data_IF_400435649816
#
_entry.id   IF_400435649816
#
_cell.length_a   1.000
_cell.length_b   1.000
_cell.length_c   1.000
_cell.angle_alpha   90.00
_cell.angle_beta   90.00
_cell.angle_gamma   90.00
#
_symmetry.space_group_name_H-M   'P 1'
#
loop_
_entity.id
_entity.type
_entity.pdbx_description
1 polymer ?
#
# COMPACT_ATOMS: atom_id res chain seq x y z
N UNK A 1 -9.41 14.72 22.54
CA UNK A 1 -9.75 14.24 21.43
C UNK A 1 -8.73 13.32 20.78
N UNK A 2 -8.18 12.78 21.31
CA UNK A 2 -7.28 12.04 20.83
C UNK A 2 -7.20 10.41 19.93
N UNK A 3 -7.47 11.04 17.96
CA UNK A 3 -7.57 9.31 17.40
C UNK A 3 -5.81 9.05 17.16
N UNK A 4 -6.06 7.93 16.92
CA UNK A 4 -4.73 7.27 16.35
C UNK A 4 -4.80 7.24 14.78
N UNK A 5 -3.22 8.16 14.67
CA UNK A 5 -3.05 9.01 13.38
C UNK A 5 -2.68 7.17 12.91
N UNK A 6 -3.32 6.61 11.55
CA UNK A 6 -3.18 5.43 11.01
C UNK A 6 -2.92 5.98 9.24
N UNK A 7 -2.28 5.18 8.55
CA UNK A 7 -2.10 5.25 7.41
C UNK A 7 -2.59 4.19 6.51
N UNK A 8 -3.58 4.10 5.86
CA UNK A 8 -4.48 3.50 4.93
C UNK A 8 -3.94 2.77 3.88
N UNK A 9 -3.28 1.80 3.49
CA UNK A 9 -2.58 1.74 2.44
C UNK A 9 -3.21 0.89 2.00
N UNK A 10 -3.78 1.15 0.24
CA UNK A 10 -4.44 0.35 -0.67
C UNK A 10 -3.51 -0.01 -1.79
N UNK A 11 -3.31 -1.38 -1.89
CA UNK A 11 -2.38 -2.13 -3.00
C UNK A 11 -3.38 -2.33 -3.64
N UNK A 12 -3.57 -2.41 -4.94
CA UNK A 12 -4.33 -3.17 -6.04
C UNK A 12 -3.03 -3.47 -7.06
N UNK A 13 -2.85 -5.20 -7.04
CA UNK A 13 -2.32 -5.68 -8.41
C UNK A 13 -3.40 -6.12 -9.79
N UNK A 14 -2.69 -5.84 -10.72
CA UNK A 14 -3.32 -6.60 -12.16
C UNK A 14 -2.20 -7.48 -12.66
N UNK A 15 -2.49 -8.45 -12.48
CA UNK A 15 -1.88 -9.88 -13.23
C UNK A 15 -2.54 -10.11 -14.77
N UNK A 16 -1.91 -9.45 -15.85
CA UNK A 16 -2.29 -9.89 -17.14
C UNK A 16 -3.97 -9.45 -17.42
N UNK A 17 -4.87 -10.33 -17.41
CA UNK A 17 -6.03 -10.38 -17.75
C UNK A 17 -6.61 -10.83 -16.64
N UNK A 18 -6.52 -11.24 -15.52
CA UNK A 18 -6.76 -11.73 -14.18
C UNK A 18 -7.59 -10.44 -13.50
N UNK A 19 -8.21 -10.70 -12.63
CA UNK A 19 -9.58 -9.78 -11.92
C UNK A 19 -7.96 -9.07 -10.88
N UNK A 20 -8.47 -7.70 -10.99
CA UNK A 20 -7.43 -6.93 -9.89
C UNK A 20 -8.09 -7.55 -8.76
N UNK A 21 -6.33 -8.00 -7.84
CA UNK A 21 -6.51 -7.97 -6.14
C UNK A 21 -6.09 -6.85 -5.81
N UNK A 22 -7.18 -6.54 -5.01
CA UNK A 22 -7.08 -5.54 -3.80
C UNK A 22 -6.97 -6.03 -2.09
N UNK A 23 -5.72 -5.33 -1.53
CA UNK A 23 -5.25 -5.41 -0.60
C UNK A 23 -5.10 -3.99 0.52
N UNK A 24 -6.11 -4.36 1.80
CA UNK A 24 -6.38 -2.95 2.39
C UNK A 24 -5.50 -3.35 3.56
N UNK A 25 -4.22 -2.49 3.72
CA UNK A 25 -4.01 -2.55 5.37
C UNK A 25 -3.72 -1.37 5.76
N UNK A 26 -4.14 -0.83 7.33
CA UNK A 26 -4.30 -0.20 8.30
C UNK A 26 -2.77 -0.14 8.89
N UNK A 27 -2.17 0.66 8.93
CA UNK A 27 -0.76 1.01 9.42
C UNK A 27 -0.69 1.98 10.74
N UNK A 28 0.65 1.81 11.40
CA UNK A 28 0.54 3.04 12.31
C UNK A 28 1.24 4.03 11.21
N UNK A 29 1.31 5.52 11.68
CA UNK A 29 1.68 6.54 11.39
C UNK A 29 3.00 6.84 12.28
N UNK A 30 3.87 7.16 11.79
CA UNK A 30 5.31 7.75 13.26
C UNK A 30 5.73 9.10 13.25
N UNK A 31 4.71 9.96 12.46
CA UNK A 31 4.77 11.78 12.29
C UNK A 31 6.19 12.18 11.32
N UNK A 32 6.37 10.70 10.64
CA UNK A 32 7.52 10.88 9.31
C UNK A 32 7.33 9.88 8.56
N UNK A 33 6.20 9.21 8.38
CA UNK A 33 5.32 8.14 7.37
C UNK A 33 4.85 7.13 7.78
N UNK A 34 4.38 6.17 6.98
CA UNK A 34 4.19 4.53 7.33
C UNK A 34 5.29 4.09 8.04
N UNK A 35 5.04 2.89 9.18
CA UNK A 35 5.56 2.08 9.61
C UNK A 35 5.45 0.78 8.53
N UNK A 36 6.93 0.64 8.12
CA UNK A 36 7.45 -0.74 7.40
C UNK A 36 6.44 -1.64 6.96
N UNK A 37 6.06 -1.84 6.28
CA UNK A 37 4.86 -2.98 6.01
C UNK A 37 4.91 -3.85 4.74
N UNK A 38 4.44 -5.15 5.26
CA UNK A 38 4.66 -6.30 4.37
C UNK A 38 3.32 -6.70 3.53
N UNK A 39 3.42 -6.86 2.39
CA UNK A 39 1.61 -6.71 1.70
C UNK A 39 2.15 -8.53 1.20
N UNK A 40 1.63 -9.20 1.52
CA UNK A 40 1.62 -10.48 0.67
C UNK A 40 0.76 -10.70 -0.91
N UNK A 41 1.12 -10.58 -2.03
CA UNK A 41 0.77 -10.81 -2.84
C UNK A 41 0.66 -12.30 -3.52
N UNK A 42 -0.16 -13.09 -4.01
CA UNK A 42 -0.09 -14.02 -4.80
C UNK A 42 0.90 -14.34 -5.78
N UNK A 43 1.52 -15.10 -6.32
CA UNK A 43 2.45 -15.66 -7.25
C UNK A 43 1.76 -14.99 -8.99
N UNK A 44 2.50 -13.88 -9.27
CA UNK A 44 3.97 -14.44 -9.69
C UNK A 44 4.74 -12.88 -8.62
N UNK A 45 3.73 -12.00 -8.28
CA UNK A 45 4.26 -10.79 -7.67
C UNK A 45 5.21 -11.33 -6.31
N UNK A 46 4.59 -11.74 -5.19
CA UNK A 46 5.36 -12.57 -4.36
C UNK A 46 5.08 -11.00 -3.12
N UNK A 47 5.66 -11.21 -2.28
CA UNK A 47 5.44 -9.90 -1.00
C UNK A 47 6.21 -8.65 -1.44
N UNK A 48 5.78 -7.94 -1.23
CA UNK A 48 5.97 -6.22 -1.43
C UNK A 48 6.22 -5.38 -0.33
N UNK A 49 6.82 -4.98 -0.11
CA UNK A 49 7.55 -4.31 1.10
C UNK A 49 7.84 -3.27 1.00
N UNK A 50 6.91 -2.44 1.77
CA UNK A 50 6.61 -1.14 1.73
C UNK A 50 7.29 -0.36 2.79
N UNK A 51 9.02 0.48 2.20
CA UNK A 51 9.92 0.99 3.80
C UNK A 51 9.87 2.76 2.91
N UNK A 52 9.83 3.52 3.81
CA UNK A 52 10.05 4.61 4.11
C UNK A 52 8.96 5.57 3.31
N UNK A 53 7.59 4.91 3.11
CA UNK A 53 6.56 5.64 2.41
C UNK A 53 6.18 6.24 3.11
N UNK A 54 6.11 7.86 2.85
CA UNK A 54 5.63 8.75 3.01
C UNK A 54 3.97 9.07 3.35
N UNK A 55 3.39 9.49 4.48
CA UNK A 55 2.02 9.19 4.45
C UNK A 55 1.58 10.74 5.09
N UNK A 56 0.34 10.94 4.42
CA UNK A 56 -0.56 10.73 3.02
C UNK A 56 0.61 10.75 1.90
N UNK A 57 0.20 10.03 0.69
CA UNK A 57 0.74 10.11 -0.58
C UNK A 57 0.13 11.29 -1.19
N UNK A 58 1.04 12.06 -2.09
CA UNK A 58 0.47 13.19 -3.13
C UNK A 58 -0.53 12.62 -3.90
N UNK A 59 -0.32 11.06 -4.53
CA UNK A 59 -1.01 10.73 -5.77
C UNK A 59 -0.80 9.17 -5.36
N UNK A 60 -1.41 8.14 -6.18
CA UNK A 60 -1.30 6.68 -6.66
C UNK A 60 0.20 6.53 -6.81
N UNK A 61 0.90 5.59 -6.61
CA UNK A 61 2.09 4.88 -7.18
C UNK A 61 1.81 3.90 -7.66
N UNK A 62 2.51 4.00 -8.76
CA UNK A 62 2.02 2.99 -9.80
C UNK A 62 3.58 1.93 -10.22
N UNK A 63 3.19 0.67 -9.66
CA UNK A 63 5.03 -0.09 -9.57
C UNK A 63 4.51 -0.87 -10.91
N UNK A 64 5.39 -1.51 -11.86
CA UNK A 64 5.44 -2.28 -12.90
C UNK A 64 6.83 -3.39 -12.26
N UNK A 65 5.75 -4.62 -11.81
CA UNK A 65 6.61 -5.69 -11.10
C UNK A 65 6.65 -7.13 -12.24
N UNK A 66 7.10 -7.97 -12.58
CA UNK A 66 7.09 -8.52 -13.96
C UNK A 66 6.45 -8.51 -14.51
N UNK A 67 5.88 -7.29 -15.17
CA UNK A 67 4.95 -6.75 -16.31
C UNK A 67 3.80 -6.65 -15.67
N UNK A 68 3.19 -6.54 -14.09
CA UNK A 68 1.58 -6.30 -13.75
C UNK A 68 1.94 -5.41 -12.95
N UNK A 69 0.51 -4.68 -13.18
CA UNK A 69 0.77 -3.61 -12.34
C UNK A 69 0.18 -3.63 -11.40
N UNK A 70 0.87 -2.62 -10.37
CA UNK A 70 0.98 -2.83 -9.04
C UNK A 70 0.24 -0.85 -8.42
N UNK A 71 -0.60 -0.75 -8.22
CA UNK A 71 -1.19 0.66 -7.71
C UNK A 71 -1.20 1.00 -6.61
N UNK A 72 -0.50 1.68 -5.69
CA UNK A 72 -0.73 1.71 -4.30
C UNK A 72 -1.62 2.80 -3.64
N UNK A 73 -1.90 3.26 -3.36
CA UNK A 73 -2.06 4.38 -2.48
C UNK A 73 -2.49 4.73 -0.51
N UNK A 74 -1.48 5.49 0.09
CA UNK A 74 -1.84 5.57 1.04
C UNK A 74 -2.34 6.73 1.30
N UNK A 75 -3.03 6.94 2.17
CA UNK A 75 -3.86 7.86 2.76
C UNK A 75 -4.38 8.02 4.01
N UNK A 76 -4.01 8.89 5.20
CA UNK A 76 -4.05 9.24 6.56
C UNK A 76 -5.75 9.24 7.09
N UNK A 77 -6.16 8.73 8.22
CA UNK A 77 -7.12 8.07 8.25
C UNK A 77 -7.48 7.98 9.98
N UNK A 78 -7.85 8.84 10.36
CA UNK A 78 -8.17 8.87 12.07
C UNK A 78 -9.01 7.97 12.37
N UNK A 79 -8.83 7.35 13.39
CA UNK A 79 -9.19 6.11 14.03
C UNK A 79 -9.33 6.19 15.89
#
# INVERSE_FOLDING_TARGET
MGGVLTCRVTATVTIGTALPVTLVVDVPETGTGLVDVTIPFPAPIGDLVLVGIPCPTLGPITLTILGNTVTLSVVEVTV
#
